data_IF_617923827788
#
_entry.id   IF_617923827788
#
_cell.length_a   1.000
_cell.length_b   1.000
_cell.length_c   1.000
_cell.angle_alpha   90.00
_cell.angle_beta   90.00
_cell.angle_gamma   90.00
#
_symmetry.space_group_name_H-M   'P 1'
#
loop_
_entity.id
_entity.type
_entity.pdbx_description
1 polymer ?
#
# COMPACT_ATOMS: atom_id res chain seq x y z
N UNK A 1 -28.61 12.58 38.40
CA UNK A 1 -29.22 11.91 36.93
C UNK A 1 -28.62 12.68 35.71
N UNK A 2 -28.10 13.92 35.77
CA UNK A 2 -27.51 15.46 34.58
C UNK A 2 -26.23 14.70 34.73
N UNK A 3 -25.66 14.67 35.85
CA UNK A 3 -23.88 14.15 36.00
C UNK A 3 -23.47 13.23 35.37
N UNK A 4 -24.59 11.99 35.47
CA UNK A 4 -23.91 10.52 35.02
C UNK A 4 -24.19 10.78 33.88
N UNK A 5 -25.44 11.61 33.12
CA UNK A 5 -25.45 11.47 31.55
C UNK A 5 -24.73 12.46 30.62
N UNK A 6 -24.05 13.22 31.43
CA UNK A 6 -22.75 13.68 30.53
C UNK A 6 -21.35 13.18 30.66
N UNK A 7 -20.77 12.24 31.82
CA UNK A 7 -20.23 11.31 31.61
C UNK A 7 -20.08 10.48 30.44
N UNK A 8 -21.96 9.63 30.59
CA UNK A 8 -22.12 8.85 29.40
C UNK A 8 -21.97 9.54 28.09
N UNK A 9 -22.34 10.70 28.11
CA UNK A 9 -22.19 11.33 26.40
C UNK A 9 -20.95 11.34 26.22
N UNK A 10 -19.95 11.83 27.21
CA UNK A 10 -18.59 12.18 27.00
C UNK A 10 -17.70 10.67 26.42
N UNK A 11 -18.10 9.23 27.42
CA UNK A 11 -17.53 7.97 27.11
C UNK A 11 -17.94 7.54 25.43
N UNK A 12 -18.81 7.87 25.24
CA UNK A 12 -19.21 7.81 24.14
C UNK A 12 -18.70 8.04 22.92
N UNK A 13 -18.56 9.79 23.42
CA UNK A 13 -17.88 10.79 22.47
C UNK A 13 -16.40 10.10 21.67
N UNK A 14 -16.02 9.18 23.06
CA UNK A 14 -14.39 8.97 23.18
C UNK A 14 -14.70 7.74 22.34
N UNK A 15 -15.53 6.91 22.48
CA UNK A 15 -15.18 5.32 21.98
C UNK A 15 -15.72 5.56 20.71
N UNK A 16 -16.41 6.64 20.16
CA UNK A 16 -16.47 6.94 18.48
C UNK A 16 -15.43 7.43 17.85
N UNK A 17 -14.69 8.22 18.97
CA UNK A 17 -12.96 9.06 18.48
C UNK A 17 -11.80 7.98 17.99
N UNK A 18 -11.97 7.09 18.68
CA UNK A 18 -10.97 5.93 19.16
C UNK A 18 -11.33 4.81 18.54
N UNK A 19 -12.57 4.60 17.97
CA UNK A 19 -12.83 3.82 16.72
C UNK A 19 -12.82 4.46 15.32
N UNK A 20 -12.94 5.88 15.21
CA UNK A 20 -12.43 7.01 14.04
C UNK A 20 -10.79 6.37 13.67
N UNK A 21 -9.98 6.65 14.92
CA UNK A 21 -8.68 6.97 15.03
C UNK A 21 -8.29 5.27 14.55
N UNK A 22 -8.75 4.33 15.03
CA UNK A 22 -8.27 2.80 14.56
C UNK A 22 -8.76 2.64 13.43
N UNK A 23 -9.58 3.27 12.78
CA UNK A 23 -10.20 2.91 10.99
C UNK A 23 -9.23 3.62 10.29
N UNK A 24 -8.84 4.26 10.55
CA UNK A 24 -7.86 5.33 9.84
C UNK A 24 -6.27 5.15 9.72
N UNK A 25 -6.17 4.08 11.05
CA UNK A 25 -4.64 3.44 11.25
C UNK A 25 -4.62 2.28 10.20
N UNK A 26 -5.95 1.23 10.37
CA UNK A 26 -5.92 0.04 9.57
C UNK A 26 -6.15 0.77 7.98
N UNK A 27 -6.76 1.70 7.55
CA UNK A 27 -6.56 2.06 6.32
C UNK A 27 -5.11 2.13 5.81
N UNK A 28 -4.18 3.03 6.65
CA UNK A 28 -3.08 3.61 6.32
C UNK A 28 -1.70 2.19 6.45
N UNK A 29 -2.06 1.32 7.45
CA UNK A 29 -1.61 0.10 7.23
C UNK A 29 -1.67 -0.71 5.77
N UNK A 30 -3.30 -0.56 6.19
CA UNK A 30 -3.29 -1.47 4.16
C UNK A 30 -2.56 -0.75 3.01
N UNK A 31 -2.68 0.24 3.13
CA UNK A 31 -2.11 1.42 2.15
C UNK A 31 -0.08 1.05 1.55
N UNK A 32 0.37 0.90 3.00
CA UNK A 32 1.29 0.94 3.28
C UNK A 32 1.82 -0.41 2.80
N UNK A 33 1.42 -1.92 3.46
CA UNK A 33 1.57 -2.98 2.92
C UNK A 33 1.50 -3.44 1.46
N UNK A 34 0.31 -2.78 0.85
CA UNK A 34 0.05 -2.75 -0.23
C UNK A 34 1.41 -2.17 -1.40
N UNK A 35 1.72 -0.94 -0.77
CA UNK A 35 3.37 -0.19 -1.26
C UNK A 35 4.72 -1.39 -1.06
N UNK A 36 4.70 -2.08 -0.13
CA UNK A 36 5.58 -2.51 0.18
C UNK A 36 5.33 -3.81 -0.48
N UNK A 37 4.42 -4.88 -0.80
CA UNK A 37 4.22 -5.53 -1.43
C UNK A 37 4.50 -5.63 -2.89
N UNK A 38 4.00 -4.06 -3.30
CA UNK A 38 4.53 -3.54 -4.98
C UNK A 38 6.06 -3.33 -4.89
N UNK A 39 6.70 -3.20 -4.06
CA UNK A 39 8.05 -2.60 -3.52
C UNK A 39 8.89 -4.02 -3.97
N UNK A 40 8.91 -4.95 -3.26
CA UNK A 40 9.74 -6.02 -2.88
C UNK A 40 9.02 -6.91 -4.46
N UNK A 41 8.33 -7.49 -5.04
CA UNK A 41 8.39 -7.39 -6.09
C UNK A 41 9.14 -7.33 -7.15
N UNK A 42 9.07 -5.59 -7.23
CA UNK A 42 10.13 -4.91 -7.95
C UNK A 42 11.27 -4.83 -8.01
N UNK A 43 11.80 -5.01 -6.43
CA UNK A 43 13.05 -5.89 -5.71
C UNK A 43 13.60 -6.82 -5.93
N UNK A 44 12.56 -7.96 -6.42
CA UNK A 44 13.13 -9.14 -6.92
C UNK A 44 12.94 -9.27 -8.12
N UNK A 45 12.58 -8.69 -8.85
CA UNK A 45 12.59 -8.78 -10.58
C UNK A 45 14.39 -7.76 -10.69
N UNK A 46 14.51 -6.95 -10.04
CA UNK A 46 15.67 -5.77 -10.03
C UNK A 46 17.00 -6.90 -9.34
N UNK A 47 16.53 -7.25 -8.46
CA UNK A 47 17.38 -8.48 -7.86
C UNK A 47 17.99 -9.55 -8.87
N UNK A 48 16.98 -10.46 -9.14
CA UNK A 48 17.19 -11.48 -10.05
C UNK A 48 18.13 -11.02 -11.07
N UNK A 49 17.73 -9.82 -11.71
CA UNK A 49 17.95 -9.11 -13.15
C UNK A 49 19.49 -8.37 -12.67
N UNK A 50 19.88 -8.20 -11.35
CA UNK A 50 21.00 -7.07 -11.02
C UNK A 50 22.47 -8.04 -10.59
N UNK A 51 22.31 -9.22 -10.53
CA UNK A 51 23.21 -10.10 -9.91
C UNK A 51 24.42 -10.58 -11.21
N UNK A 52 25.78 -10.64 -11.22
CA UNK A 52 26.18 -10.60 -11.86
C UNK A 52 26.53 -11.90 -12.69
N UNK A 53 25.55 -12.36 -13.32
CA UNK A 53 24.98 -13.54 -13.81
C UNK A 53 25.43 -13.57 -15.29
N UNK A 54 26.32 -14.31 -15.86
CA UNK A 54 26.71 -14.74 -17.04
C UNK A 54 25.31 -15.57 -17.92
N UNK A 55 24.36 -14.79 -18.15
CA UNK A 55 23.76 -15.14 -18.74
C UNK A 55 23.09 -14.58 -20.65
N UNK A 56 22.98 -15.20 -21.35
CA UNK A 56 22.71 -14.39 -22.81
C UNK A 56 22.31 -13.71 -23.07
N UNK A 57 21.26 -13.35 -22.07
CA UNK A 57 20.30 -12.04 -22.15
C UNK A 57 20.99 -10.86 -21.56
N UNK A 58 22.05 -10.76 -21.15
CA UNK A 58 22.99 -9.43 -20.87
C UNK A 58 23.64 -9.14 -21.80
N UNK A 59 23.87 -10.06 -23.30
CA UNK A 59 24.62 -10.15 -24.27
C UNK A 59 23.86 -8.18 -25.23
N UNK A 60 22.50 -8.40 -24.73
CA UNK A 60 21.57 -6.76 -24.82
C UNK A 60 21.75 -5.77 -24.04
N UNK A 61 22.88 -5.00 -23.87
CA UNK A 61 23.05 -4.21 -22.13
C UNK A 61 21.78 -3.26 -22.05
N UNK A 62 20.94 -3.08 -23.18
CA UNK A 62 19.27 -2.08 -23.07
C UNK A 62 18.53 -3.56 -22.69
N UNK A 63 18.71 -4.85 -22.52
CA UNK A 63 17.24 -5.12 -22.12
C UNK A 63 17.25 -5.55 -20.40
N UNK A 64 17.85 -5.05 -19.37
CA UNK A 64 18.21 -4.96 -18.62
C UNK A 64 17.29 -3.58 -18.09
N UNK A 65 17.43 -2.69 -19.18
CA UNK A 65 17.17 -1.20 -18.87
C UNK A 65 15.41 -1.50 -18.79
N UNK A 66 14.89 -2.04 -19.96
CA UNK A 66 14.06 -2.41 -20.41
C UNK A 66 12.55 -3.37 -19.35
N UNK A 67 13.69 -4.17 -18.96
CA UNK A 67 12.59 -5.05 -18.08
C UNK A 67 12.49 -4.36 -16.53
N UNK A 68 13.28 -3.75 -16.21
CA UNK A 68 13.43 -2.86 -15.29
C UNK A 68 11.90 -1.39 -15.26
N UNK A 69 12.21 -0.96 -16.49
CA UNK A 69 11.02 0.01 -17.30
C UNK A 69 9.60 -0.76 -17.12
N UNK A 70 9.85 -1.58 -17.41
CA UNK A 70 8.44 -2.63 -17.78
C UNK A 70 7.66 -3.21 -16.24
N UNK A 71 8.58 -3.86 -15.70
CA UNK A 71 8.36 -4.22 -14.41
C UNK A 71 8.07 -2.51 -13.40
N UNK A 72 8.64 -1.31 -13.88
CA UNK A 72 8.52 -0.38 -12.52
C UNK A 72 7.17 0.04 -13.26
N UNK A 73 6.64 0.09 -14.32
CA UNK A 73 5.73 0.65 -14.91
C UNK A 73 4.39 -0.57 -14.45
N UNK A 74 4.57 -1.63 -14.46
CA UNK A 74 3.52 -2.51 -13.98
C UNK A 74 3.39 -2.42 -12.71
N UNK A 75 4.22 -2.45 -11.70
CA UNK A 75 4.26 -2.70 -9.89
C UNK A 75 3.51 -0.66 -10.00
N UNK A 76 3.85 0.13 -10.95
CA UNK A 76 3.02 1.08 -10.93
C UNK A 76 1.29 1.50 -10.61
N UNK A 77 1.08 0.66 -11.91
CA UNK A 77 -0.43 0.04 -12.56
C UNK A 77 -0.59 -0.96 -11.46
N UNK A 78 -0.27 -1.49 -11.03
CA UNK A 78 -0.60 -2.35 -9.60
C UNK A 78 -1.04 -1.54 -8.66
N UNK A 79 -0.32 -1.06 -7.92
CA UNK A 79 -0.62 -0.21 -6.93
C UNK A 79 -1.63 0.40 -6.95
N UNK A 80 -1.38 1.82 -8.31
CA UNK A 80 -2.82 2.67 -8.72
C UNK A 80 -4.22 1.59 -9.02
N UNK A 81 -4.02 0.58 -9.08
CA UNK A 81 -5.28 -0.55 -9.47
C UNK A 81 -5.45 -0.53 -7.60
N UNK A 82 -5.00 -0.92 -6.52
CA UNK A 82 -4.94 -1.41 -5.59
C UNK A 82 -5.87 0.14 -4.77
N UNK A 83 -4.68 1.42 -5.48
CA UNK A 83 -5.51 2.73 -4.89
C UNK A 83 -6.76 2.64 -5.46
N UNK A 84 -7.72 2.57 -6.52
CA UNK A 84 -8.84 2.64 -7.24
C UNK A 84 -9.48 1.43 -6.62
N UNK A 85 -9.35 0.08 -6.47
CA UNK A 85 -9.79 -0.44 -5.30
C UNK A 85 -10.26 -0.07 -4.03
N UNK A 86 -9.52 0.33 -3.68
CA UNK A 86 -9.65 0.94 -1.93
C UNK A 86 -10.78 1.88 -1.97
N UNK A 87 -10.27 2.94 -3.18
CA UNK A 87 -11.19 4.22 -2.87
C UNK A 87 -12.67 3.43 -3.86
N UNK A 88 -13.13 2.47 -4.58
CA UNK A 88 -14.46 2.07 -4.89
C UNK A 88 -14.78 1.17 -3.83
N UNK A 89 -14.32 0.34 -2.93
CA UNK A 89 -14.51 0.05 -1.52
C UNK A 89 -15.33 1.14 -0.72
N UNK A 90 -14.99 2.19 -0.99
CA UNK A 90 -15.22 3.10 -0.03
C UNK A 90 -14.48 2.84 1.44
N UNK A 91 -13.22 2.17 1.96
CA UNK A 91 -13.05 2.11 2.93
C UNK A 91 -12.67 3.20 3.87
N UNK A 92 -12.47 4.15 3.16
CA UNK A 92 -12.30 5.74 3.39
C UNK A 92 -13.86 6.13 3.87
N UNK A 93 -13.99 6.38 5.00
CA UNK A 93 -15.35 7.47 4.83
C UNK A 93 -14.89 8.92 4.34
N UNK A 94 -15.06 9.73 3.76
CA UNK A 94 -15.29 10.88 3.27
C UNK A 94 -15.36 12.14 5.03
#
# INVERSE_FOLDING_TARGET
MQLKEYIDDTEDLINIKLGNVQNHLIQFELLLTAATFVATLFAAVAGVFGMNFAASIFDYPSAFSWVLIITGAGCGLLYFSFFLYFKYKKIFPL
#
